data_IF_719664013472
#
_entry.id   IF_719664013472
#
_cell.length_a   1.000
_cell.length_b   1.000
_cell.length_c   1.000
_cell.angle_alpha   90.00
_cell.angle_beta   90.00
_cell.angle_gamma   90.00
#
_symmetry.space_group_name_H-M   'P 1'
#
loop_
_entity.id
_entity.type
_entity.pdbx_description
1 polymer ?
#
# COMPACT_ATOMS: atom_id res chain seq x y z
N UNK A 1 12.11 8.54 11.31
CA UNK A 1 11.68 9.68 10.46
C UNK A 1 12.05 10.71 10.96
N UNK A 2 11.72 10.90 12.62
CA UNK A 2 12.14 12.35 13.28
C UNK A 2 13.56 12.40 13.66
N UNK A 3 14.18 10.84 13.91
CA UNK A 3 15.08 11.25 15.17
C UNK A 3 16.57 11.03 13.56
N UNK A 4 16.64 10.45 12.58
CA UNK A 4 16.92 10.83 11.54
C UNK A 4 16.95 12.26 11.05
N UNK A 5 15.72 12.85 10.62
CA UNK A 5 15.66 14.28 10.25
C UNK A 5 16.55 14.98 11.20
N UNK A 6 16.51 15.26 12.61
CA UNK A 6 17.50 15.72 13.12
C UNK A 6 18.46 15.37 13.20
N UNK A 7 19.15 14.09 13.54
CA UNK A 7 20.73 14.22 13.04
C UNK A 7 20.96 14.80 11.76
N UNK A 8 20.28 14.44 10.51
CA UNK A 8 20.78 15.44 9.66
C UNK A 8 20.27 16.74 9.63
N UNK A 9 19.65 17.37 10.10
CA UNK A 9 19.39 18.94 10.02
C UNK A 9 20.81 19.08 11.20
N UNK A 10 21.05 18.60 12.21
CA UNK A 10 22.44 19.03 12.42
C UNK A 10 24.05 18.53 11.87
N UNK A 11 23.64 17.68 11.26
CA UNK A 11 25.12 17.52 10.50
C UNK A 11 25.03 18.26 9.27
N UNK A 12 23.95 19.00 8.83
CA UNK A 12 23.58 20.19 7.60
C UNK A 12 24.35 21.10 8.56
N UNK A 13 23.41 22.15 9.60
CA UNK A 13 23.89 22.73 10.47
C UNK A 13 25.89 23.01 10.62
N UNK A 14 26.53 21.52 11.06
CA UNK A 14 27.89 21.78 11.33
C UNK A 14 28.35 21.58 10.02
N UNK A 15 27.96 22.28 9.11
CA UNK A 15 28.78 22.04 7.65
C UNK A 15 29.00 21.18 6.85
N UNK A 16 28.22 19.31 7.55
CA UNK A 16 28.88 18.50 6.97
C UNK A 16 27.81 17.83 5.33
N UNK A 17 28.33 17.73 3.80
CA UNK A 17 27.95 17.76 3.01
C UNK A 17 27.25 16.22 3.25
N UNK A 18 25.61 15.82 3.46
CA UNK A 18 25.49 14.68 3.31
C UNK A 18 25.25 14.60 1.66
N UNK A 19 25.71 13.82 0.78
CA UNK A 19 25.92 13.53 -0.29
C UNK A 19 24.77 11.79 -0.66
N UNK A 20 23.99 11.87 -1.18
CA UNK A 20 23.37 10.84 -1.57
C UNK A 20 23.90 10.52 -2.73
N UNK A 21 24.78 9.27 -2.23
CA UNK A 21 25.64 8.74 -3.53
C UNK A 21 24.86 7.54 -4.29
N UNK A 22 24.12 7.89 -5.74
CA UNK A 22 23.39 6.50 -5.83
C UNK A 22 24.27 5.54 -6.60
N UNK A 23 24.56 4.68 -5.72
CA UNK A 23 25.51 3.36 -5.98
C UNK A 23 24.97 3.26 -7.44
N UNK A 24 24.01 3.04 -7.96
CA UNK A 24 23.83 2.79 -9.28
C UNK A 24 23.27 3.83 -10.00
N UNK A 25 23.95 4.26 -11.16
CA UNK A 25 23.40 5.33 -12.19
C UNK A 25 22.60 4.91 -13.42
N UNK A 26 22.04 5.64 -14.19
CA UNK A 26 20.98 5.63 -15.32
C UNK A 26 21.85 4.67 -16.35
N UNK A 27 23.47 5.15 -16.18
CA UNK A 27 24.15 4.03 -17.57
C UNK A 27 23.84 2.28 -17.17
N UNK A 28 23.14 1.83 -16.13
CA UNK A 28 23.05 0.33 -15.75
C UNK A 28 21.30 0.14 -15.43
N UNK A 29 20.49 1.04 -16.26
CA UNK A 29 18.47 0.90 -16.31
C UNK A 29 18.61 -0.23 -17.00
N UNK A 30 19.10 -0.42 -18.20
CA UNK A 30 18.73 -1.60 -19.17
C UNK A 30 18.80 -3.18 -18.47
N UNK A 31 20.48 -2.79 -17.37
CA UNK A 31 20.74 -3.75 -16.50
C UNK A 31 20.03 -4.49 -15.49
N UNK A 32 19.13 -3.63 -14.72
CA UNK A 32 18.58 -3.42 -13.39
C UNK A 32 17.25 -3.91 -14.09
N UNK A 33 16.17 -3.41 -15.42
CA UNK A 33 15.49 -3.69 -15.89
C UNK A 33 14.98 -5.24 -16.28
N UNK A 34 16.64 -5.52 -16.91
CA UNK A 34 16.28 -6.85 -17.45
C UNK A 34 16.37 -8.41 -16.52
N UNK A 35 17.29 -7.74 -15.15
CA UNK A 35 17.44 -8.31 -14.03
C UNK A 35 16.31 -8.55 -13.31
N UNK A 36 15.74 -7.77 -13.15
CA UNK A 36 14.01 -7.92 -12.45
C UNK A 36 13.11 -8.28 -13.21
N UNK A 37 13.39 -8.41 -14.45
CA UNK A 37 12.21 -9.14 -15.56
C UNK A 37 12.44 -10.20 -15.33
N UNK A 38 13.79 -10.78 -15.44
CA UNK A 38 14.22 -12.58 -15.18
C UNK A 38 13.85 -13.07 -13.95
N UNK A 39 13.91 -12.60 -13.07
CA UNK A 39 13.76 -12.80 -11.52
C UNK A 39 12.59 -12.92 -11.50
N UNK A 40 11.45 -11.62 -12.08
CA UNK A 40 9.79 -12.22 -11.94
C UNK A 40 9.63 -13.43 -12.37
N UNK A 41 9.91 -13.40 -13.88
CA UNK A 41 9.78 -14.34 -14.96
C UNK A 41 9.63 -16.05 -14.05
N UNK A 42 11.25 -16.00 -13.53
CA UNK A 42 10.89 -16.87 -13.23
C UNK A 42 10.70 -17.39 -11.57
N UNK A 43 10.66 -16.30 -10.41
CA UNK A 43 9.34 -16.49 -9.56
C UNK A 43 7.72 -16.89 -10.15
N UNK A 44 7.29 -16.15 -11.10
CA UNK A 44 6.09 -16.66 -11.65
C UNK A 44 6.21 -18.53 -12.31
N UNK A 45 7.28 -18.52 -13.02
CA UNK A 45 7.18 -20.35 -13.81
C UNK A 45 7.37 -20.78 -12.87
N UNK A 46 8.29 -20.41 -11.90
CA UNK A 46 8.72 -21.64 -10.43
C UNK A 46 7.44 -22.03 -10.11
N UNK A 47 6.10 -20.88 -9.49
CA UNK A 47 5.14 -21.45 -8.80
C UNK A 47 4.08 -22.31 -9.99
N UNK A 48 3.85 -21.56 -11.03
CA UNK A 48 3.72 -22.72 -11.88
C UNK A 48 3.82 -24.11 -12.24
N UNK A 49 5.11 -24.23 -12.32
CA UNK A 49 5.61 -25.44 -12.50
C UNK A 49 5.25 -26.75 -11.26
N UNK A 50 5.72 -25.77 -9.99
CA UNK A 50 6.03 -26.31 -8.88
C UNK A 50 3.94 -26.84 -7.96
N UNK A 51 3.35 -25.59 -8.81
CA UNK A 51 2.05 -25.58 -7.81
C UNK A 51 1.13 -25.86 -9.00
N UNK A 52 1.48 -25.91 -10.11
CA UNK A 52 0.23 -25.89 -11.23
C UNK A 52 -0.96 -25.00 -11.46
N UNK A 53 -2.10 -26.16 -11.25
CA UNK A 53 -3.41 -25.70 -11.25
C UNK A 53 -3.66 -24.82 -9.55
N UNK A 54 -3.05 -25.53 -8.83
CA UNK A 54 -3.29 -24.67 -7.76
C UNK A 54 -2.52 -23.08 -7.31
N UNK A 55 -2.15 -22.97 -8.06
CA UNK A 55 -0.65 -21.61 -8.58
C UNK A 55 -2.47 -20.68 -8.71
N UNK A 56 -2.91 -20.98 -10.06
CA UNK A 56 -3.79 -19.83 -10.94
C UNK A 56 -5.13 -20.02 -10.06
N UNK A 57 -5.73 -21.43 -9.37
CA UNK A 57 -6.78 -20.52 -8.54
C UNK A 57 -7.17 -20.32 -7.55
N UNK A 58 -5.63 -20.04 -6.82
CA UNK A 58 -5.84 -19.23 -5.10
C UNK A 58 -5.16 -18.07 -5.96
N UNK A 59 -4.30 -17.99 -6.87
CA UNK A 59 -3.98 -16.28 -7.16
C UNK A 59 -5.83 -15.68 -7.65
N UNK A 60 -6.43 -16.60 -8.24
CA UNK A 60 -7.63 -15.79 -8.63
C UNK A 60 -8.25 -15.38 -7.38
N UNK A 61 -8.29 -16.18 -6.31
CA UNK A 61 -8.64 -15.56 -4.79
C UNK A 61 -8.13 -15.16 -4.22
N UNK A 62 -6.66 -14.35 -4.44
CA UNK A 62 -6.20 -13.79 -4.59
C UNK A 62 -7.00 -12.09 -4.28
N UNK A 63 -6.85 -11.90 -5.74
CA UNK A 63 -7.16 -10.98 -6.39
C UNK A 63 -8.57 -10.60 -5.76
N UNK A 64 -9.59 -11.09 -5.26
CA UNK A 64 -10.73 -10.80 -4.82
C UNK A 64 -10.72 -10.58 -3.20
N UNK A 65 -10.01 -10.23 -2.44
CA UNK A 65 -9.39 -9.89 -1.71
C UNK A 65 -9.13 -8.37 -1.71
N UNK A 66 -10.33 -7.48 -0.21
CA UNK A 66 -9.56 -5.93 -0.48
C UNK A 66 -8.33 -5.98 0.30
N UNK A 67 -7.51 -6.46 0.82
CA UNK A 67 -6.01 -6.31 1.11
C UNK A 67 -6.70 -5.38 2.41
N UNK A 68 -7.71 -5.12 3.08
CA UNK A 68 -7.68 -4.98 4.57
C UNK A 68 -7.51 -5.66 5.81
N UNK A 69 -6.96 -4.89 6.49
CA UNK A 69 -5.95 -5.75 7.51
C UNK A 69 -4.88 -6.51 7.61
N UNK A 70 -4.01 -6.25 5.91
CA UNK A 70 -2.74 -7.31 5.63
C UNK A 70 -3.10 -8.87 5.94
N UNK A 71 -4.04 -9.45 5.26
CA UNK A 71 -3.98 -10.80 5.10
C UNK A 71 -3.06 -11.69 4.94
N UNK A 72 -2.30 -12.35 5.56
CA UNK A 72 -1.22 -13.50 5.86
C UNK A 72 -1.64 -14.21 4.27
N UNK A 73 -1.37 -14.50 3.12
CA UNK A 73 -1.77 -14.99 1.56
C UNK A 73 -0.73 -16.30 1.77
N UNK A 74 -0.08 -16.61 2.46
CA UNK A 74 0.99 -17.97 2.86
C UNK A 74 0.15 -18.42 3.32
N UNK A 75 -0.49 -17.94 4.17
CA UNK A 75 -1.46 -18.95 5.26
C UNK A 75 -2.57 -19.23 4.75
N UNK A 76 -3.37 -18.90 4.12
CA UNK A 76 -4.54 -18.32 3.47
C UNK A 76 -4.53 -19.12 2.57
N UNK A 77 -3.22 -18.96 1.64
CA UNK A 77 -3.74 -19.70 -0.10
C UNK A 77 -2.31 -20.27 -0.13
N UNK A 78 -1.44 -20.65 0.45
CA UNK A 78 -0.45 -21.27 0.36
C UNK A 78 0.68 -20.17 -0.19
N UNK A 79 2.04 -21.34 -0.22
CA UNK A 79 3.07 -20.64 -1.33
C UNK A 79 3.20 -20.36 -2.13
N UNK A 80 2.82 -21.11 -3.16
CA UNK A 80 2.56 -21.00 -4.77
C UNK A 80 1.82 -20.03 -5.68
N UNK A 81 0.24 -19.48 -4.96
CA UNK A 81 -0.33 -19.00 -5.33
C UNK A 81 0.44 -17.63 -4.79
N UNK A 82 0.82 -17.30 -3.30
CA UNK A 82 1.56 -15.98 -2.86
C UNK A 82 2.75 -15.73 -3.50
N UNK A 83 3.54 -16.43 -4.11
CA UNK A 83 5.00 -16.41 -4.75
C UNK A 83 4.69 -16.14 -6.05
N UNK A 84 3.47 -16.47 -6.82
CA UNK A 84 2.93 -15.79 -7.96
C UNK A 84 2.62 -14.31 -7.90
N UNK A 85 1.78 -14.39 -7.13
CA UNK A 85 1.20 -13.14 -6.71
C UNK A 85 2.43 -12.07 -6.52
N UNK A 86 3.24 -12.21 -5.75
CA UNK A 86 4.75 -11.66 -5.76
C UNK A 86 5.51 -11.24 -7.02
N UNK A 87 5.77 -12.26 -7.76
CA UNK A 87 5.82 -12.35 -9.52
C UNK A 87 5.33 -11.08 -10.02
N UNK A 88 4.01 -11.46 -10.27
CA UNK A 88 3.02 -11.00 -10.93
C UNK A 88 3.40 -9.59 -10.69
N UNK A 89 3.21 -8.52 -9.45
CA UNK A 89 3.18 -7.59 -8.71
C UNK A 89 4.49 -6.67 -9.14
N UNK A 90 5.61 -7.61 -9.17
CA UNK A 90 7.07 -7.23 -9.33
C UNK A 90 7.18 -6.59 -10.73
N UNK A 91 6.60 -7.72 -11.29
CA UNK A 91 6.71 -8.12 -13.02
C UNK A 91 6.00 -6.36 -13.44
N UNK A 92 4.58 -6.48 -13.01
CA UNK A 92 3.91 -5.36 -13.62
C UNK A 92 4.45 -3.72 -13.32
N UNK A 93 5.19 -3.92 -11.83
CA UNK A 93 5.83 -2.49 -11.20
C UNK A 93 7.21 -2.36 -12.26
N UNK A 94 7.99 -3.22 -12.42
CA UNK A 94 9.21 -3.24 -13.25
C UNK A 94 8.72 -3.02 -14.93
N UNK A 95 7.46 -3.17 -15.58
CA UNK A 95 7.20 -2.64 -16.80
C UNK A 95 6.74 -1.70 -16.92
N UNK A 96 6.21 -1.35 -15.41
CA UNK A 96 5.21 0.32 -15.32
C UNK A 96 6.39 1.10 -15.11
N UNK A 97 7.16 1.18 -14.85
CA UNK A 97 8.63 1.66 -14.66
C UNK A 97 9.07 1.77 -15.61
N UNK A 98 9.88 0.89 -16.73
CA UNK A 98 10.34 0.79 -17.64
C UNK A 98 9.60 1.64 -18.87
N UNK A 99 8.22 1.29 -19.04
CA UNK A 99 7.95 2.56 -19.94
C UNK A 99 7.78 4.10 -19.59
N UNK A 100 7.85 4.66 -18.40
CA UNK A 100 7.11 5.75 -17.79
C UNK A 100 9.00 6.53 -17.81
N UNK A 101 9.93 5.56 -18.26
CA UNK A 101 11.44 6.09 -18.26
C UNK A 101 11.78 6.38 -17.16
N UNK A 102 11.47 5.74 -15.84
CA UNK A 102 12.04 5.33 -14.47
C UNK A 102 13.43 5.07 -14.71
N UNK A 103 14.22 5.33 -13.88
CA UNK A 103 15.54 4.80 -13.57
C UNK A 103 15.38 2.93 -12.20
N UNK A 104 16.18 2.28 -12.88
CA UNK A 104 16.47 1.34 -11.76
C UNK A 104 17.67 1.57 -10.98
N UNK A 105 17.78 2.27 -10.08
CA UNK A 105 18.73 2.53 -9.47
C UNK A 105 18.28 1.85 -8.19
N UNK A 106 18.97 1.87 -7.22
CA UNK A 106 19.11 1.51 -5.25
C UNK A 106 17.77 1.22 -5.06
N UNK A 107 17.52 2.63 -4.38
CA UNK A 107 16.44 3.02 -4.48
C UNK A 107 15.12 2.63 -4.54
N UNK A 108 15.09 2.80 -5.99
CA UNK A 108 14.03 2.12 -7.10
C UNK A 108 13.81 0.60 -6.96
N UNK A 109 14.89 -0.07 -7.11
CA UNK A 109 14.98 -1.32 -7.18
C UNK A 109 14.46 -2.13 -5.55
N UNK A 110 15.07 -1.39 -4.72
CA UNK A 110 14.89 -1.75 -3.41
C UNK A 110 13.23 -1.65 -2.79
N UNK A 111 12.53 0.14 -3.47
CA UNK A 111 10.67 0.12 -3.21
C UNK A 111 10.22 -1.25 -4.28
N UNK A 112 10.75 -1.55 -5.41
CA UNK A 112 10.29 -2.45 -6.09
C UNK A 112 10.05 -4.12 -4.75
N UNK A 113 11.57 -4.34 -4.21
CA UNK A 113 11.01 -5.27 -3.60
C UNK A 113 10.83 -5.43 -2.59
N UNK A 114 10.34 -3.75 -1.81
CA UNK A 114 9.28 -3.89 -0.63
C UNK A 114 7.57 -3.35 -1.15
N UNK A 115 7.58 -3.56 -2.39
CA UNK A 115 6.10 -3.86 -3.03
C UNK A 115 5.91 -5.24 -2.98
N UNK A 116 7.19 -6.46 -3.75
CA UNK A 116 6.51 -7.72 -4.08
C UNK A 116 6.56 -8.23 -2.35
N UNK A 117 7.52 -8.15 -1.27
CA UNK A 117 7.51 -8.15 0.18
C UNK A 117 6.01 -8.51 0.70
N UNK A 118 5.85 -7.05 0.31
CA UNK A 118 4.29 -7.17 0.65
C UNK A 118 3.27 -7.23 -0.06
N UNK A 119 3.59 -8.22 -1.08
CA UNK A 119 2.55 -9.05 -1.83
C UNK A 119 2.30 -9.93 -1.65
N UNK A 120 2.96 -10.49 -0.46
CA UNK A 120 2.86 -11.67 0.91
C UNK A 120 1.61 -11.47 1.52
N UNK A 121 1.22 -10.16 1.73
CA UNK A 121 0.51 -9.46 3.00
C UNK A 121 -0.66 -8.43 2.05
N UNK A 122 -1.89 -8.15 1.69
CA UNK A 122 -2.89 -7.87 1.41
C UNK A 122 -2.50 -7.18 -0.39
N UNK A 123 -1.71 -7.17 -0.81
CA UNK A 123 -1.11 -6.18 -2.26
C UNK A 123 -1.63 -7.27 -3.21
N UNK A 124 -2.16 -7.47 -3.99
CA UNK A 124 -2.73 -7.86 -5.64
C UNK A 124 -2.57 -6.66 -6.56
N UNK A 125 -2.48 -7.00 -7.48
CA UNK A 125 -2.38 -6.77 -9.10
C UNK A 125 -3.74 -5.46 -9.15
N UNK A 126 -4.94 -5.88 -8.90
CA UNK A 126 -6.03 -5.34 -9.06
C UNK A 126 -6.38 -4.24 -7.87
N UNK A 127 -5.53 -4.30 -6.94
CA UNK A 127 -5.77 -3.19 -5.63
C UNK A 127 -4.52 -2.38 -5.71
N UNK A 128 -3.17 -2.56 -6.46
CA UNK A 128 -2.24 -1.58 -6.80
C UNK A 128 -2.34 -0.81 -7.80
N UNK A 129 -3.02 -1.30 -8.73
CA UNK A 129 -3.17 -0.80 -10.14
C UNK A 129 -3.95 0.26 -10.16
N UNK A 130 -4.84 0.70 -9.69
CA UNK A 130 -5.95 2.01 -9.12
C UNK A 130 -4.75 3.03 -8.81
N UNK A 131 -4.30 2.64 -7.44
CA UNK A 131 -3.78 4.07 -6.86
C UNK A 131 -2.00 4.33 -7.39
N UNK A 132 -1.14 3.62 -8.36
CA UNK A 132 -0.62 3.47 -9.55
C UNK A 132 -0.85 4.59 -10.14
N UNK A 133 -2.39 4.32 -10.98
CA UNK A 133 -3.12 5.58 -11.59
C UNK A 133 -3.13 6.43 -11.51
N UNK A 134 -3.39 6.52 -10.36
CA UNK A 134 -3.78 8.03 -9.59
C UNK A 134 -2.50 8.94 -9.32
N UNK A 135 -1.33 7.72 -9.31
CA UNK A 135 0.05 8.80 -9.00
C UNK A 135 0.29 9.38 -10.47
N UNK A 136 0.28 8.87 -11.53
CA UNK A 136 0.47 8.80 -12.93
C UNK A 136 -0.60 9.99 -13.42
N UNK A 137 -1.52 9.78 -13.50
CA UNK A 137 -2.66 11.17 -13.32
C UNK A 137 -2.17 12.29 -12.93
N UNK A 138 -1.76 12.19 -11.55
CA UNK A 138 -0.76 13.73 -10.53
C UNK A 138 0.09 14.14 -11.62
N UNK A 139 0.97 12.96 -11.78
CA UNK A 139 2.43 13.36 -12.32
C UNK A 139 1.96 13.92 -14.29
N UNK A 140 0.80 13.76 -14.61
CA UNK A 140 0.59 14.18 -15.86
C UNK A 140 -0.41 15.63 -15.66
N UNK A 141 -1.20 16.16 -14.74
CA UNK A 141 -1.78 17.03 -14.51
C UNK A 141 -1.09 18.38 -13.75
N UNK A 142 0.19 17.92 -12.78
CA UNK A 142 0.89 18.57 -11.86
C UNK A 142 2.33 18.99 -12.63
N UNK A 143 3.26 19.97 -11.69
CA UNK A 143 4.31 19.82 -12.54
C UNK A 143 5.43 19.27 -11.98
N UNK A 144 5.42 17.97 -11.62
CA UNK A 144 6.07 16.65 -11.15
C UNK A 144 6.39 15.69 -12.28
N UNK A 145 7.38 15.54 -13.09
CA UNK A 145 8.04 14.40 -14.04
C UNK A 145 7.85 13.06 -13.15
N UNK A 146 7.35 12.11 -13.31
CA UNK A 146 7.11 10.65 -13.43
C UNK A 146 8.68 10.14 -13.14
N UNK A 147 9.60 10.45 -14.11
CA UNK A 147 10.97 10.19 -13.76
C UNK A 147 11.75 11.03 -13.10
N UNK A 148 11.01 11.99 -12.09
CA UNK A 148 11.83 12.80 -10.83
C UNK A 148 12.15 11.65 -9.42
N UNK A 149 13.73 11.19 -9.75
CA UNK A 149 13.49 10.13 -8.31
C UNK A 149 12.72 9.98 -7.07
N UNK A 150 11.94 11.23 -6.50
CA UNK A 150 11.18 10.98 -5.74
C UNK A 150 9.84 10.70 -5.98
N UNK A 151 9.14 11.04 -7.48
CA UNK A 151 8.24 10.55 -8.33
C UNK A 151 8.26 8.91 -8.23
N UNK A 152 9.05 8.84 -8.58
CA UNK A 152 9.55 7.31 -9.48
C UNK A 152 9.32 6.48 -7.40
N UNK A 153 9.64 7.02 -6.67
CA UNK A 153 9.35 6.22 -5.43
C UNK A 153 8.04 6.38 -4.97
N UNK A 154 7.44 7.47 -5.05
CA UNK A 154 5.99 7.85 -4.96
C UNK A 154 5.12 7.08 -5.41
N UNK A 155 5.63 6.62 -6.78
CA UNK A 155 4.67 5.79 -7.83
C UNK A 155 4.69 4.05 -7.07
N UNK A 156 5.66 3.64 -6.71
CA UNK A 156 6.01 2.55 -6.26
C UNK A 156 5.15 2.48 -4.86
N UNK A 157 5.60 3.31 -3.88
CA UNK A 157 4.99 3.58 -2.63
C UNK A 157 3.65 3.36 -2.11
N UNK A 158 3.37 4.35 -3.08
CA UNK A 158 1.77 4.31 -3.26
C UNK A 158 0.73 3.45 -3.01
N UNK A 159 1.04 1.95 -3.14
CA UNK A 159 0.76 0.65 -3.33
C UNK A 159 0.18 0.31 -1.54
N UNK A 160 0.89 1.27 -0.65
CA UNK A 160 0.67 1.31 0.45
C UNK A 160 -0.67 1.43 1.01
N UNK A 161 -1.36 2.36 0.00
CA UNK A 161 -2.95 2.60 0.05
C UNK A 161 -3.75 1.50 -0.66
N UNK A 162 -2.93 0.56 -1.53
CA UNK A 162 -3.92 -0.62 -2.17
C UNK A 162 -5.06 -1.12 -1.42
N UNK A 163 -5.27 -0.88 0.46
CA UNK A 163 -6.59 -1.80 0.57
C UNK A 163 -8.12 -0.85 0.07
N UNK A 164 -7.40 0.63 0.10
CA UNK A 164 -8.61 1.83 -0.07
C UNK A 164 -9.32 1.41 -1.45
N UNK A 165 -8.39 0.92 -2.68
CA UNK A 165 -8.73 0.28 -3.85
C UNK A 165 -9.47 -1.08 -3.87
N UNK A 166 -9.09 -1.54 -2.69
CA UNK A 166 -9.70 -3.22 -2.67
C UNK A 166 -10.89 -2.89 -1.91
N UNK A 167 -11.32 -2.33 -1.09
CA UNK A 167 -12.14 -1.96 0.02
C UNK A 167 -13.34 -1.16 -1.00
N UNK A 168 -12.65 0.04 -1.50
CA UNK A 168 -13.69 0.62 -2.26
C UNK A 168 -13.99 1.26 -2.92
N UNK A 169 -13.18 0.36 -4.23
CA UNK A 169 -13.19 0.24 -5.49
C UNK A 169 -11.95 1.24 -6.42
N UNK A 170 -12.26 0.48 -7.15
CA UNK A 170 -11.13 1.89 -8.36
C UNK A 170 -11.20 2.81 -8.42
N UNK A 171 -12.50 3.56 -8.31
CA UNK A 171 -12.55 5.02 -8.15
C UNK A 171 -11.85 5.73 -6.92
N UNK A 172 -11.99 5.61 -6.13
CA UNK A 172 -11.53 5.69 -4.72
C UNK A 172 -9.79 5.22 -4.36
N UNK A 173 -9.31 4.29 -5.15
CA UNK A 173 -7.84 3.83 -5.12
C UNK A 173 -7.39 4.88 -6.21
N UNK A 174 -7.78 5.29 -7.19
CA UNK A 174 -7.18 6.70 -8.10
C UNK A 174 -6.98 8.25 -7.21
N UNK A 175 -8.34 8.22 -6.75
CA UNK A 175 -8.10 9.33 -5.82
C UNK A 175 -6.89 9.33 -4.70
N UNK A 176 -6.77 8.34 -3.95
CA UNK A 176 -6.14 7.69 -3.02
C UNK A 176 -4.54 8.05 -3.79
N UNK A 177 -4.48 7.54 -4.77
CA UNK A 177 -3.11 7.61 -5.10
C UNK A 177 -2.98 9.39 -5.55
N UNK A 178 -3.98 9.93 -6.03
CA UNK A 178 -3.83 11.46 -6.46
C UNK A 178 -3.17 11.99 -5.05
N UNK A 179 -3.82 11.72 -4.62
CA UNK A 179 -3.79 12.69 -3.20
C UNK A 179 -2.22 12.43 -2.19
N UNK A 180 -2.32 11.06 -2.33
CA UNK A 180 -0.94 10.84 -2.20
C UNK A 180 0.57 10.71 -2.50
N UNK A 181 0.31 11.35 -3.95
CA UNK A 181 1.58 11.92 -4.48
C UNK A 181 1.66 13.37 -4.00
N UNK A 182 0.04 13.84 -3.76
CA UNK A 182 0.76 15.41 -3.27
C UNK A 182 0.92 15.51 -2.01
N UNK A 183 0.67 14.98 -1.54
CA UNK A 183 1.59 14.94 0.07
C UNK A 183 2.77 14.98 0.02
N UNK A 184 3.31 13.26 -0.46
CA UNK A 184 4.54 12.97 -0.48
C UNK A 184 5.70 14.05 -1.06
N UNK A 185 5.35 14.56 -2.25
CA UNK A 185 6.22 15.51 -3.03
C UNK A 185 6.56 16.73 -2.06
N UNK A 186 5.36 17.20 -1.39
CA UNK A 186 5.32 18.61 -0.87
C UNK A 186 5.78 18.95 0.61
N UNK A 187 5.44 16.97 1.43
CA UNK A 187 6.35 16.85 2.66
C UNK A 187 7.81 16.88 2.81
N UNK A 188 8.43 16.42 1.25
CA UNK A 188 10.44 16.59 1.70
C UNK A 188 10.74 17.62 2.08
N UNK A 189 10.66 18.45 2.35
CA UNK A 189 10.63 19.54 3.44
C UNK A 189 10.79 18.70 4.61
N UNK A 190 9.92 18.25 5.30
CA UNK A 190 9.62 17.97 6.78
C UNK A 190 10.96 16.87 7.07
N UNK A 191 11.24 16.42 5.90
CA UNK A 191 12.34 14.99 6.39
C UNK A 191 13.20 14.99 5.63
N UNK A 192 13.78 16.24 5.03
CA UNK A 192 15.19 16.55 4.63
C UNK A 192 15.48 15.47 3.05
N UNK A 193 14.32 15.26 2.47
CA UNK A 193 14.25 14.64 1.20
C UNK A 193 14.54 12.83 1.68
N UNK A 194 14.07 12.34 2.59
CA UNK A 194 14.23 11.16 3.24
C UNK A 194 12.93 10.75 2.55
N UNK A 195 12.74 10.11 0.99
CA UNK A 195 11.76 9.33 0.66
C UNK A 195 10.95 8.77 1.55
N UNK A 196 11.38 7.76 1.53
CA UNK A 196 10.86 6.62 1.97
C UNK A 196 9.88 6.88 3.26
N UNK A 197 10.34 7.97 4.01
CA UNK A 197 9.41 8.70 5.28
C UNK A 197 8.09 9.59 4.89
N UNK A 198 8.67 9.71 3.91
CA UNK A 198 7.39 10.92 2.87
C UNK A 198 6.31 10.34 2.92
N UNK A 199 6.81 8.97 2.26
CA UNK A 199 5.69 8.15 1.26
C UNK A 199 4.64 7.68 2.36
N UNK A 200 5.29 6.78 3.85
CA UNK A 200 4.81 7.03 4.87
C UNK A 200 3.91 7.40 5.17
N UNK A 201 4.38 8.97 6.04
CA UNK A 201 3.72 9.83 5.91
C UNK A 201 2.65 10.41 5.48
N UNK A 202 2.58 10.22 4.42
CA UNK A 202 1.69 10.67 3.21
C UNK A 202 0.57 9.42 3.16
N UNK A 203 0.91 8.23 2.94
CA UNK A 203 -0.03 7.09 3.03
C UNK A 203 -0.96 7.06 4.48
N UNK A 204 -0.61 7.65 5.48
CA UNK A 204 -1.21 7.77 6.57
C UNK A 204 -2.23 8.94 6.62
N UNK A 205 -1.41 10.20 6.48
CA UNK A 205 -2.40 11.35 6.41
C UNK A 205 -3.57 11.41 5.26
N UNK A 206 -3.23 10.82 3.75
CA UNK A 206 -4.45 10.24 2.97
C UNK A 206 -5.10 9.07 3.57
N UNK A 207 -4.88 8.24 4.52
CA UNK A 207 -5.64 7.36 4.57
C UNK A 207 -6.67 8.07 6.06
N UNK A 208 -6.07 8.48 6.71
CA UNK A 208 -6.56 9.06 7.93
C UNK A 208 -7.81 10.30 7.56
N UNK A 209 -7.51 11.17 6.51
CA UNK A 209 -8.60 11.69 6.23
C UNK A 209 -9.81 11.55 5.03
N UNK A 210 -9.47 10.55 4.01
CA UNK A 210 -10.07 9.99 3.12
C UNK A 210 -10.94 8.42 3.35
N UNK A 211 -10.34 7.36 4.19
CA UNK A 211 -11.12 6.74 4.89
C UNK A 211 -12.72 7.31 5.21
N UNK A 212 -12.43 7.93 7.04
CA UNK A 212 -13.49 8.38 7.26
C UNK A 212 -14.77 9.41 5.99
N UNK A 213 -14.35 10.13 5.18
CA UNK A 213 -15.13 11.01 4.15
C UNK A 213 -15.68 9.54 2.92
N UNK A 214 -14.93 8.56 2.87
CA UNK A 214 -15.91 7.42 2.00
C UNK A 214 -16.59 6.72 2.57
N UNK A 215 -16.87 6.59 3.56
CA UNK A 215 -17.54 5.67 4.83
C UNK A 215 -19.08 6.57 4.85
N UNK A 216 -18.52 8.08 5.44
CA UNK A 216 -19.68 8.32 5.45
C UNK A 216 -20.54 9.44 4.29
N UNK A 217 -20.11 9.26 3.02
CA UNK A 217 -20.54 9.08 1.38
C UNK A 217 -21.26 8.12 1.15
N UNK A 218 -20.65 6.63 2.09
CA UNK A 218 -21.73 5.31 1.40
C UNK A 218 -22.67 4.96 2.58
N UNK A 219 -22.43 5.80 3.73
CA UNK A 219 -23.50 5.59 5.04
C UNK A 219 -24.64 6.75 4.61
N UNK A 220 -24.63 7.94 3.92
CA UNK A 220 -25.38 8.56 3.43
C UNK A 220 -26.82 7.97 2.03
N UNK A 221 -25.96 6.88 1.51
CA UNK A 221 -26.49 6.03 0.79
C UNK A 221 -26.97 4.73 0.86
N UNK A 222 -26.91 4.38 2.15
CA UNK A 222 -27.61 3.55 2.38
C UNK A 222 -29.16 3.87 2.40
N UNK A 223 -30.47 3.25 2.30
CA UNK A 223 -31.55 3.60 2.18
C UNK A 223 -32.29 3.69 3.82
N UNK A 224 -33.24 4.62 4.13
CA UNK A 224 -33.06 4.79 5.45
C UNK A 224 -34.32 3.40 6.22
N UNK A 225 -34.88 2.87 5.00
CA UNK A 225 -35.13 1.11 5.99
C UNK A 225 -34.08 0.49 6.91
N UNK A 226 -32.69 0.35 6.50
CA UNK A 226 -31.24 -0.04 7.11
C UNK A 226 -31.69 0.48 7.88
N UNK A 227 -31.37 1.73 8.50
CA UNK A 227 -30.89 2.64 10.09
C UNK A 227 -32.17 2.23 10.61
N UNK A 228 -33.67 1.94 10.45
CA UNK A 228 -34.20 1.33 11.25
C UNK A 228 -34.26 0.19 11.62
N UNK A 229 -33.76 -0.64 10.72
CA UNK A 229 -33.37 -1.78 10.88
C UNK A 229 -31.96 -2.38 12.39
N UNK A 230 -30.85 -1.49 11.76
CA UNK A 230 -29.86 -1.82 12.32
C UNK A 230 -29.99 -1.06 13.70
N UNK A 231 -31.05 -0.01 13.73
CA UNK A 231 -31.41 0.97 15.37
C UNK A 231 -32.20 -0.15 16.05
N UNK A 232 -32.75 -1.27 15.65
CA UNK A 232 -33.46 -1.99 16.34
C UNK A 232 -32.72 -3.26 16.33
N UNK A 233 -31.60 -3.70 15.95
CA UNK A 233 -31.02 -5.00 15.97
C UNK A 233 -29.85 -4.24 17.29
N UNK A 234 -29.77 -2.88 17.61
CA UNK A 234 -28.57 -2.29 18.96
C UNK A 234 -29.97 -2.37 19.72
N UNK A 235 -31.11 -1.73 19.55
CA UNK A 235 -32.17 -2.04 20.70
C UNK A 235 -32.26 -3.12 21.34
N UNK A 236 -32.27 -4.25 20.60
CA UNK A 236 -32.52 -5.48 21.11
C UNK A 236 -30.92 -5.84 21.72
N UNK A 237 -29.94 -5.93 21.43
CA UNK A 237 -28.74 -6.14 21.61
C UNK A 237 -28.42 -5.37 22.99
N UNK A 238 -29.20 -4.20 23.52
CA UNK A 238 -28.82 -3.21 24.59
C UNK A 238 -29.81 -3.98 25.86
N UNK A 239 -31.10 -4.61 25.07
CA UNK A 239 -31.74 -5.14 26.31
C UNK A 239 -31.43 -6.29 26.68
N UNK A 240 -30.69 -7.36 25.47
CA UNK A 240 -29.88 -8.64 25.82
C UNK A 240 -28.75 -8.23 27.17
N UNK A 241 -27.96 -7.39 27.14
CA UNK A 241 -26.89 -6.59 28.12
C UNK A 241 -27.63 -6.31 29.04
N UNK A 242 -28.70 -5.78 29.12
CA UNK A 242 -29.38 -5.47 29.98
C UNK A 242 -30.04 -6.60 30.88
N UNK A 243 -30.53 -6.96 30.53
CA UNK A 243 -30.58 -9.09 30.91
C UNK A 243 -29.52 -9.75 31.76
N UNK A 244 -28.67 -9.38 30.96
CA UNK A 244 -27.60 -9.91 31.72
C UNK A 244 -26.50 -9.47 32.55
N UNK A 245 -26.88 -8.42 32.63
CA UNK A 245 -26.57 -7.50 34.05
C UNK A 245 -27.10 -8.04 35.27
N UNK A 246 -25.97 -8.87 35.82
CA UNK A 246 -25.82 -9.46 37.27
C UNK A 246 -26.37 -10.03 38.08
N UNK A 247 -26.71 -11.30 38.25
CA UNK A 247 -26.80 -11.62 39.38
C UNK A 247 -24.88 -12.15 39.93
N UNK A 248 -24.56 -10.90 40.51
CA UNK A 248 -23.01 -10.76 41.18
C UNK A 248 -23.48 -11.55 42.58
N UNK A 249 -22.79 -12.78 42.85
CA UNK A 249 -23.08 -13.11 44.39
C UNK A 249 -22.72 -12.13 44.79
N UNK A 250 -23.95 -12.16 46.18
CA UNK A 250 -23.39 -11.16 47.56
C UNK A 250 -23.09 -11.58 48.39
N UNK A 251 -21.89 -12.28 48.29
CA UNK A 251 -20.56 -12.51 49.49
C UNK A 251 -19.59 -12.22 48.50
N UNK A 252 -18.77 -11.11 48.91
CA UNK A 252 -17.54 -10.85 48.65
C UNK A 252 -17.19 -9.75 49.42
N UNK A 253 -17.27 -10.49 51.01
CA UNK A 253 -16.82 -9.70 52.14
C UNK A 253 -15.32 -9.83 52.13
N UNK A 254 -14.53 -9.05 52.11
CA UNK A 254 -13.43 -9.82 52.88
C UNK A 254 -13.30 -10.13 54.36
N UNK A 255 -12.01 -11.34 54.28
CA UNK A 255 -11.58 -11.81 55.43
C UNK A 255 -10.04 -11.49 55.42
#
# INVERSE_FOLDING_TARGET
GIIATIVISLMKSFGVKIESRLVWDTAHRLFGFYSLLALFLALMLLSLLLGRKETLLGYRDILKESGQGNPDYLKKYGDFPTIFNMGVNGLAMTLILYFLGGDFNGPTIGSIFCLVGFSATGKHLRNILPVIFGVILAGTLKVWSVQDPSSTLTLILVTTLAPIAGEFGIFWGIIAGFLHSSVALNVGILYNGTNLYNNGFAGGVVAIFLVPIILAIKDRQKPMAIYDEEAKKLAIKDKLFDKQEVKLPKNIFWK
#
